data_IF_331175786745
#
_entry.id   IF_331175786745
#
_cell.length_a   1.000
_cell.length_b   1.000
_cell.length_c   1.000
_cell.angle_alpha   90.00
_cell.angle_beta   90.00
_cell.angle_gamma   90.00
#
_symmetry.space_group_name_H-M   'P 1'
#
loop_
_entity.id
_entity.type
_entity.pdbx_description
1 polymer ?
#
# COMPACT_ATOMS: atom_id res chain seq x y z
N UNK A 1 3.67 2.48 -36.29
CA UNK A 1 3.44 1.20 -36.10
C UNK A 1 2.50 1.30 -34.64
N UNK A 2 1.27 0.87 -34.12
CA UNK A 2 0.68 0.53 -33.01
C UNK A 2 1.43 -0.50 -31.92
N UNK A 3 1.51 0.06 -30.50
CA UNK A 3 1.98 -1.10 -29.89
C UNK A 3 0.81 -2.31 -29.88
N UNK A 4 1.28 -3.63 -29.75
CA UNK A 4 0.44 -4.82 -29.55
C UNK A 4 -0.42 -4.46 -28.01
N UNK A 5 -1.27 -4.89 -28.02
CA UNK A 5 -2.18 -4.29 -27.02
C UNK A 5 -2.15 -5.51 -25.63
N UNK A 6 -1.70 -6.93 -25.93
CA UNK A 6 -0.62 -7.54 -25.00
C UNK A 6 0.48 -7.01 -24.37
N UNK A 7 0.88 -6.03 -24.90
CA UNK A 7 1.95 -5.19 -24.44
C UNK A 7 2.15 -3.99 -24.19
N UNK A 8 0.74 -4.10 -23.34
CA UNK A 8 0.60 -2.66 -22.96
C UNK A 8 0.43 -2.65 -21.67
N UNK A 9 0.13 -3.93 -20.46
CA UNK A 9 0.31 -4.24 -19.33
C UNK A 9 1.11 -3.97 -18.59
N UNK A 10 0.54 -2.77 -17.77
CA UNK A 10 1.23 -2.23 -16.81
C UNK A 10 0.82 -3.06 -15.13
N UNK A 11 1.26 -3.59 -14.46
CA UNK A 11 3.45 -3.68 -14.12
C UNK A 11 3.29 -4.70 -15.56
N UNK A 12 4.54 -4.94 -16.04
CA UNK A 12 4.88 -5.67 -17.19
C UNK A 12 4.87 -6.99 -16.56
N UNK A 13 4.35 -8.22 -17.33
CA UNK A 13 3.53 -9.48 -17.05
C UNK A 13 5.34 -10.36 -17.15
N UNK A 14 5.38 -11.43 -16.30
CA UNK A 14 6.32 -12.40 -16.75
C UNK A 14 7.03 -12.83 -17.82
N UNK A 15 5.90 -12.88 -18.75
CA UNK A 15 6.04 -13.62 -20.16
C UNK A 15 4.63 -13.55 -20.91
N UNK A 16 5.02 -12.71 -22.06
CA UNK A 16 3.61 -13.02 -23.44
C UNK A 16 4.36 -13.99 -24.00
N UNK A 17 3.50 -14.82 -24.73
CA UNK A 17 3.33 -15.18 -25.87
C UNK A 17 2.70 -15.05 -27.25
N UNK A 18 3.08 -14.34 -27.59
CA UNK A 18 2.23 -14.32 -29.25
C UNK A 18 1.78 -15.19 -29.72
N UNK A 19 0.57 -15.60 -30.24
CA UNK A 19 0.09 -16.57 -31.79
C UNK A 19 0.67 -15.89 -33.11
N UNK A 20 0.56 -16.69 -33.70
CA UNK A 20 1.91 -16.05 -35.04
C UNK A 20 0.52 -15.89 -35.51
N UNK A 21 -0.61 -16.04 -35.44
CA UNK A 21 -1.60 -15.26 -36.37
C UNK A 21 -2.88 -14.99 -35.54
N UNK A 22 -3.87 -14.09 -36.09
CA UNK A 22 -4.94 -14.54 -35.06
C UNK A 22 -5.64 -12.65 -34.07
N UNK A 23 -6.68 -12.58 -34.16
CA UNK A 23 -7.44 -11.61 -33.35
C UNK A 23 -8.37 -11.85 -32.56
N UNK A 24 -9.04 -11.51 -31.70
CA UNK A 24 -10.43 -11.44 -31.00
C UNK A 24 -10.69 -10.00 -31.44
N UNK A 25 -12.01 -9.84 -32.07
CA UNK A 25 -12.48 -8.90 -31.92
C UNK A 25 -13.66 -8.40 -30.76
N UNK A 26 -13.11 -7.16 -29.77
CA UNK A 26 -13.91 -6.64 -28.53
C UNK A 26 -15.21 -6.62 -28.67
N UNK A 27 -16.00 -6.65 -30.06
CA UNK A 27 -17.46 -6.33 -30.41
C UNK A 27 -17.93 -7.96 -30.61
N UNK A 28 -17.33 -8.91 -30.22
CA UNK A 28 -17.95 -10.04 -29.82
C UNK A 28 -17.83 -10.93 -28.73
N UNK A 29 -17.48 -9.78 -28.10
CA UNK A 29 -17.46 -10.32 -26.22
C UNK A 29 -18.87 -9.97 -26.19
N UNK A 30 -19.59 -10.67 -26.03
CA UNK A 30 -20.94 -11.12 -25.72
C UNK A 30 -21.31 -11.65 -24.02
N UNK A 31 -21.04 -12.24 -23.81
CA UNK A 31 -21.03 -13.72 -23.04
C UNK A 31 -19.48 -13.77 -21.90
N UNK A 32 -19.81 -13.65 -20.64
CA UNK A 32 -19.03 -13.50 -19.71
C UNK A 32 -19.53 -14.57 -18.74
N UNK A 33 -18.52 -16.03 -18.38
CA UNK A 33 -19.23 -16.60 -16.97
C UNK A 33 -17.88 -16.71 -16.47
N UNK A 34 -17.94 -17.64 -15.16
CA UNK A 34 -16.88 -17.93 -14.23
C UNK A 34 -17.34 -19.20 -13.64
N UNK A 35 -16.64 -20.02 -13.23
CA UNK A 35 -16.36 -21.05 -12.42
C UNK A 35 -17.22 -21.06 -10.81
N UNK A 36 -17.81 -21.88 -10.67
CA UNK A 36 -18.54 -21.36 -8.56
C UNK A 36 -17.21 -20.86 -8.25
N UNK A 37 -17.96 -19.67 -7.53
CA UNK A 37 -17.09 -19.44 -6.28
C UNK A 37 -16.39 -17.85 -7.29
N UNK A 38 -16.81 -17.70 -8.44
CA UNK A 38 -15.50 -16.63 -8.84
C UNK A 38 -16.99 -15.80 -9.74
N UNK A 39 -18.17 -15.46 -9.45
CA UNK A 39 -19.22 -14.94 -10.07
C UNK A 39 -19.03 -13.87 -10.16
N UNK A 40 -18.57 -12.91 -8.66
CA UNK A 40 -18.44 -11.84 -8.75
C UNK A 40 -17.12 -11.37 -9.51
N UNK A 41 -16.42 -12.14 -9.99
CA UNK A 41 -15.53 -11.44 -11.52
C UNK A 41 -15.94 -11.51 -12.60
N UNK A 42 -17.14 -12.15 -12.95
CA UNK A 42 -17.79 -12.23 -14.00
C UNK A 42 -18.96 -10.86 -14.16
N UNK A 43 -19.44 -10.14 -12.99
CA UNK A 43 -19.77 -9.64 -12.72
C UNK A 43 -19.11 -8.16 -13.20
N UNK A 44 -18.00 -8.21 -12.40
CA UNK A 44 -16.76 -7.21 -12.08
C UNK A 44 -15.92 -6.49 -13.94
N UNK A 45 -15.56 -7.80 -14.63
CA UNK A 45 -15.34 -7.81 -15.66
C UNK A 45 -16.65 -6.79 -16.58
N UNK A 46 -18.00 -7.55 -16.81
CA UNK A 46 -18.86 -6.72 -17.31
C UNK A 46 -18.70 -5.06 -16.97
N UNK A 47 -18.82 -4.62 -15.86
CA UNK A 47 -18.57 -3.50 -15.20
C UNK A 47 -17.66 -2.21 -15.95
N UNK A 48 -16.27 -3.19 -15.82
CA UNK A 48 -15.39 -2.69 -15.82
C UNK A 48 -14.92 -2.15 -17.65
N UNK A 49 -15.00 -3.52 -18.38
CA UNK A 49 -15.23 -3.66 -19.76
C UNK A 49 -15.97 -2.69 -20.58
N UNK A 50 -17.45 -2.57 -19.91
CA UNK A 50 -18.35 -1.46 -20.39
C UNK A 50 -17.98 -0.07 -20.11
N UNK A 51 -17.04 0.43 -19.59
CA UNK A 51 -16.28 1.80 -19.20
C UNK A 51 -15.16 1.58 -20.89
N UNK A 52 -15.32 0.92 -21.32
CA UNK A 52 -14.20 0.72 -22.93
C UNK A 52 -15.15 0.62 -24.11
N UNK A 53 -16.32 0.53 -23.94
CA UNK A 53 -17.42 0.79 -25.22
C UNK A 53 -17.45 -1.50 -25.26
N UNK A 54 -17.19 -2.32 -24.72
CA UNK A 54 -17.59 -3.43 -24.34
C UNK A 54 -18.71 -3.78 -23.88
N UNK A 55 -19.74 -4.50 -24.37
CA UNK A 55 -20.99 -4.56 -23.83
C UNK A 55 -21.32 -6.31 -23.78
N UNK A 56 -21.22 -6.58 -22.52
CA UNK A 56 -20.99 -8.13 -22.36
C UNK A 56 -22.36 -8.30 -21.24
N UNK A 57 -22.72 -9.75 -20.91
CA UNK A 57 -23.57 -10.10 -19.89
C UNK A 57 -23.07 -11.22 -19.21
N UNK A 58 -23.47 -11.15 -17.99
CA UNK A 58 -23.23 -13.08 -17.27
C UNK A 58 -23.93 -13.63 -17.63
N UNK A 59 -23.59 -14.63 -18.00
CA UNK A 59 -23.90 -16.25 -18.31
C UNK A 59 -23.77 -17.19 -17.57
N UNK A 60 -24.68 -18.36 -17.23
CA UNK A 60 -24.15 -19.44 -16.72
C UNK A 60 -23.78 -21.12 -17.89
N UNK A 61 -22.98 -20.28 -18.46
CA UNK A 61 -22.68 -21.28 -19.83
C UNK A 61 -21.22 -21.70 -19.46
N UNK A 62 -20.67 -22.05 -19.93
CA UNK A 62 -18.88 -22.57 -20.31
C UNK A 62 -18.37 -22.15 -21.67
N UNK A 63 -19.84 -22.07 -22.44
CA UNK A 63 -19.13 -21.55 -23.88
C UNK A 63 -19.23 -20.09 -24.04
N UNK A 64 -19.08 -19.21 -23.00
CA UNK A 64 -19.09 -17.47 -22.89
C UNK A 64 -17.50 -17.43 -23.41
N UNK A 65 -17.30 -16.36 -24.14
CA UNK A 65 -16.33 -15.96 -24.86
C UNK A 65 -15.37 -15.28 -23.72
N UNK A 66 -15.44 -14.85 -22.51
CA UNK A 66 -14.61 -14.74 -21.25
C UNK A 66 -15.04 -15.61 -20.31
N UNK A 67 -14.29 -16.46 -19.49
CA UNK A 67 -14.08 -17.28 -18.59
C UNK A 67 -13.39 -17.50 -17.66
N UNK A 68 -13.31 -17.71 -16.17
CA UNK A 68 -12.68 -17.28 -15.11
C UNK A 68 -12.86 -18.61 -14.26
N UNK A 69 -11.61 -19.48 -14.58
CA UNK A 69 -11.00 -20.34 -13.51
C UNK A 69 -10.17 -20.46 -12.68
N UNK A 70 -9.89 -21.49 -11.48
CA UNK A 70 -8.62 -21.90 -10.81
C UNK A 70 -8.31 -22.38 -11.16
N UNK A 71 -6.68 -22.87 -11.13
CA UNK A 71 -5.49 -23.78 -10.94
C UNK A 71 -4.70 -23.23 -10.18
N UNK A 72 -4.67 -24.68 -9.01
CA UNK A 72 -4.00 -24.09 -7.85
C UNK A 72 -2.54 -24.61 -8.23
N UNK A 73 -2.10 -25.55 -9.10
CA UNK A 73 -0.93 -25.02 -9.68
C UNK A 73 -0.03 -24.81 -10.10
N UNK A 74 -0.96 -23.00 -10.35
CA UNK A 74 -0.02 -22.21 -10.80
C UNK A 74 0.59 -21.31 -9.57
N UNK A 75 0.10 -21.65 -8.58
CA UNK A 75 0.69 -21.12 -7.42
C UNK A 75 -0.07 -19.09 -6.65
N UNK A 76 0.37 -19.06 -5.51
CA UNK A 76 -0.58 -17.73 -4.70
C UNK A 76 -0.64 -16.71 -5.39
N UNK A 77 -1.79 -16.04 -6.05
CA UNK A 77 -1.51 -14.08 -7.07
C UNK A 77 -0.89 -14.80 -7.85
N UNK A 78 -0.82 -16.32 -8.61
CA UNK A 78 -0.04 -16.17 -10.48
C UNK A 78 -1.18 -16.38 -11.33
N UNK A 79 -1.17 -16.01 -12.12
CA UNK A 79 -2.41 -16.32 -13.55
C UNK A 79 -1.01 -16.12 -14.68
N UNK A 80 -2.70 -17.08 -15.65
CA UNK A 80 -2.68 -17.38 -16.67
C UNK A 80 -3.67 -16.26 -17.43
N UNK A 81 -3.48 -15.83 -18.54
CA UNK A 81 -5.04 -14.84 -19.63
C UNK A 81 -4.29 -15.46 -21.01
N UNK A 82 -5.32 -16.26 -21.68
CA UNK A 82 -5.21 -16.56 -23.29
C UNK A 82 -6.62 -16.13 -24.02
N UNK A 83 -5.77 -15.38 -25.59
CA UNK A 83 -6.57 -14.82 -26.12
C UNK A 83 -6.71 -15.89 -27.21
N UNK A 84 -7.61 -16.58 -28.12
CA UNK A 84 -7.84 -16.85 -29.25
C UNK A 84 -9.04 -15.84 -30.07
N UNK A 85 -8.96 -16.33 -31.12
CA UNK A 85 -10.30 -16.11 -32.31
C UNK A 85 -11.41 -15.82 -31.78
N UNK A 86 -11.72 -16.65 -30.86
CA UNK A 86 -13.09 -16.90 -30.69
C UNK A 86 -13.39 -16.48 -28.67
N UNK A 87 -12.51 -16.63 -28.04
CA UNK A 87 -12.52 -16.93 -26.89
C UNK A 87 -11.62 -15.85 -26.01
N UNK A 88 -11.74 -15.16 -24.77
CA UNK A 88 -10.35 -15.28 -23.69
C UNK A 88 -10.97 -16.11 -22.58
N UNK A 89 -10.03 -16.30 -22.02
CA UNK A 89 -9.43 -17.13 -20.73
C UNK A 89 -8.77 -16.66 -19.33
N UNK A 90 -9.59 -16.78 -18.35
CA UNK A 90 -8.34 -16.38 -17.32
C UNK A 90 -8.55 -17.32 -16.07
N UNK A 91 -7.18 -17.65 -15.71
CA UNK A 91 -6.96 -18.84 -14.77
C UNK A 91 -5.98 -18.18 -13.92
N UNK A 92 -6.82 -18.38 -12.45
CA UNK A 92 -5.71 -17.66 -11.08
C UNK A 92 -5.27 -19.12 -10.47
N UNK A 93 -4.13 -18.92 -9.61
CA UNK A 93 -3.89 -19.86 -8.97
C UNK A 93 -4.66 -19.83 -7.62
N UNK A 94 -5.17 -18.70 -7.19
CA UNK A 94 -5.90 -18.21 -6.71
C UNK A 94 -7.40 -17.29 -6.71
N UNK A 95 -7.88 -16.71 -6.15
CA UNK A 95 -8.80 -15.47 -6.42
C UNK A 95 -8.55 -14.29 -6.68
N UNK A 96 -7.03 -13.71 -5.89
CA UNK A 96 -6.08 -12.68 -6.08
C UNK A 96 -5.62 -12.73 -7.19
N UNK A 97 -5.24 -14.07 -7.69
CA UNK A 97 -4.73 -14.08 -9.34
C UNK A 97 -5.62 -14.38 -10.40
N UNK A 98 -7.02 -14.28 -10.09
CA UNK A 98 -8.00 -14.27 -10.94
C UNK A 98 -8.10 -12.79 -11.31
N UNK A 99 -8.24 -11.93 -10.42
CA UNK A 99 -8.31 -10.55 -9.86
C UNK A 99 -7.56 -9.94 -10.63
N UNK A 100 -6.35 -10.00 -10.31
CA UNK A 100 -5.16 -9.73 -11.39
C UNK A 100 -4.80 -9.46 -12.62
N UNK A 101 -5.43 -11.18 -13.14
CA UNK A 101 -5.26 -11.05 -14.90
C UNK A 101 -6.31 -10.56 -15.20
N UNK A 102 -7.71 -10.12 -14.90
CA UNK A 102 -8.87 -8.93 -15.18
C UNK A 102 -8.42 -7.75 -15.16
N UNK A 103 -7.46 -7.35 -14.19
CA UNK A 103 -6.42 -5.76 -14.07
C UNK A 103 -5.70 -6.01 -15.51
N UNK A 104 -5.33 -7.14 -15.77
CA UNK A 104 -4.33 -7.21 -17.27
C UNK A 104 -5.30 -7.15 -18.46
N UNK A 105 -6.55 -7.86 -17.99
CA UNK A 105 -7.81 -7.96 -19.41
C UNK A 105 -8.12 -6.40 -19.80
N UNK A 106 -8.66 -5.38 -18.57
CA UNK A 106 -9.24 -4.11 -18.57
C UNK A 106 -8.61 -3.22 -19.34
N UNK A 107 -6.49 -3.48 -18.78
CA UNK A 107 -5.45 -2.49 -19.35
C UNK A 107 -5.67 -2.82 -21.12
N UNK A 108 -6.05 -4.22 -21.01
CA UNK A 108 -5.02 -4.69 -22.60
C UNK A 108 -6.60 -4.27 -23.54
N UNK A 109 -7.67 -4.48 -23.00
CA UNK A 109 -9.18 -3.34 -23.59
C UNK A 109 -9.47 -1.74 -23.52
N UNK A 110 -8.60 -1.30 -22.79
CA UNK A 110 -8.79 0.22 -22.49
C UNK A 110 -7.61 0.42 -24.29
N UNK A 111 -6.03 0.09 -24.31
CA UNK A 111 -5.76 -0.44 -25.13
C UNK A 111 -5.82 -0.40 -26.40
N UNK A 112 -6.46 -1.60 -26.55
CA UNK A 112 -7.16 -2.00 -28.05
C UNK A 112 -8.53 -0.90 -28.25
N UNK A 113 -9.22 -0.51 -27.54
CA UNK A 113 -10.29 0.57 -27.82
C UNK A 113 -9.83 1.76 -28.40
N UNK A 114 -8.77 2.47 -28.09
CA UNK A 114 -7.64 3.31 -28.41
C UNK A 114 -7.41 3.37 -29.67
N UNK A 115 -7.20 2.28 -30.69
CA UNK A 115 -6.79 2.61 -31.80
C UNK A 115 -7.47 2.73 -33.28
N UNK A 116 -8.57 3.59 -32.97
CA UNK A 116 -9.39 4.25 -33.87
C UNK A 116 -10.69 3.58 -34.35
N UNK A 117 -10.84 3.94 -35.67
CA UNK A 117 -12.22 3.82 -36.38
C UNK A 117 -12.42 2.16 -36.94
N UNK A 118 -11.21 0.86 -36.58
CA UNK A 118 -11.42 0.05 -36.92
C UNK A 118 -11.89 -1.26 -36.16
N UNK A 119 -12.68 -1.93 -36.10
CA UNK A 119 -13.03 -2.89 -35.17
C UNK A 119 -12.09 -3.10 -33.75
N UNK A 120 -12.64 -2.15 -32.82
CA UNK A 120 -10.95 -2.60 -31.68
C UNK A 120 -10.82 -4.68 -31.20
N UNK A 121 -9.31 -4.64 -31.29
CA UNK A 121 -9.28 -6.03 -31.42
C UNK A 121 -7.98 -6.52 -30.66
N UNK A 122 -7.73 -7.64 -29.43
CA UNK A 122 -6.68 -8.02 -29.42
C UNK A 122 -6.21 -8.80 -29.93
N UNK A 123 -5.05 -9.19 -30.12
CA UNK A 123 -4.37 -9.78 -30.54
C UNK A 123 -3.87 -11.34 -29.69
N UNK A 124 -4.05 -12.44 -30.80
CA UNK A 124 -4.13 -14.14 -29.92
C UNK A 124 -2.54 -14.11 -29.22
N UNK A 125 -2.78 -14.49 -28.34
CA UNK A 125 -1.39 -14.94 -27.39
C UNK A 125 -2.01 -15.51 -26.15
N UNK A 126 -1.06 -15.64 -25.49
CA UNK A 126 -1.23 -16.51 -23.96
C UNK A 126 0.06 -15.20 -23.09
N UNK A 127 -0.50 -14.83 -21.90
CA UNK A 127 0.34 -14.24 -20.92
C UNK A 127 0.21 -14.62 -19.50
N UNK A 128 1.47 -15.00 -19.08
CA UNK A 128 1.85 -15.65 -17.47
C UNK A 128 2.47 -14.45 -16.92
N UNK A 129 2.06 -14.62 -15.58
CA UNK A 129 2.69 -13.42 -14.82
C UNK A 129 2.46 -13.99 -12.98
N UNK A 130 3.20 -13.38 -12.64
CA UNK A 130 3.55 -13.73 -11.10
C UNK A 130 4.30 -12.79 -10.38
N UNK A 131 4.15 -12.33 -8.74
CA UNK A 131 4.50 -11.36 -8.35
C UNK A 131 5.81 -11.48 -8.02
N UNK A 132 7.11 -10.43 -7.97
CA UNK A 132 8.10 -10.98 -7.65
C UNK A 132 7.78 -10.30 -5.96
N UNK A 133 7.69 -9.57 -5.28
CA UNK A 133 7.39 -9.40 -3.68
C UNK A 133 5.70 -10.24 -3.29
N UNK A 134 5.94 -10.52 -2.21
CA UNK A 134 4.67 -10.78 -1.57
C UNK A 134 3.94 -9.57 -0.98
N UNK A 135 4.81 -8.77 -0.38
CA UNK A 135 4.46 -7.33 0.35
C UNK A 135 4.66 -6.05 -0.99
N UNK A 136 4.12 -5.57 -1.12
CA UNK A 136 3.48 -4.27 -2.31
C UNK A 136 2.82 -3.50 -1.60
N UNK A 137 3.21 -2.70 -1.08
CA UNK A 137 2.34 -1.59 0.14
C UNK A 137 2.54 -0.40 -0.87
N UNK A 138 1.44 0.58 -0.32
CA UNK A 138 0.86 1.82 -0.08
C UNK A 138 1.03 2.35 1.03
N UNK A 139 1.67 3.48 1.04
CA UNK A 139 1.12 4.42 2.60
C UNK A 139 -0.04 5.36 2.57
N UNK A 140 -0.87 5.78 3.34
CA UNK A 140 -1.73 7.03 3.12
C UNK A 140 -1.65 7.70 4.53
N UNK A 141 -1.85 8.75 4.60
CA UNK A 141 -1.41 9.67 5.77
C UNK A 141 -2.88 10.56 5.56
N UNK A 142 -3.93 10.08 6.71
CA UNK A 142 -5.12 10.78 6.95
C UNK A 142 -4.62 11.92 8.24
N UNK A 143 -3.61 11.57 9.11
CA UNK A 143 -3.18 12.22 10.40
C UNK A 143 -2.88 14.07 9.86
N UNK A 144 -2.23 13.77 8.97
CA UNK A 144 -1.96 15.35 8.35
C UNK A 144 -3.12 16.27 7.97
N UNK A 145 -3.44 15.61 6.65
CA UNK A 145 -4.59 15.80 6.06
C UNK A 145 -5.29 15.01 5.87
N UNK A 146 -6.58 14.80 6.48
CA UNK A 146 -8.12 13.52 6.53
C UNK A 146 -8.71 13.81 5.11
N UNK A 147 -8.52 12.74 5.11
CA UNK A 147 -9.08 11.86 3.88
C UNK A 147 -10.58 11.33 3.86
N UNK A 148 -11.35 11.61 3.06
CA UNK A 148 -12.56 10.77 2.50
C UNK A 148 -12.99 9.36 2.54
N UNK A 149 -13.89 8.86 3.32
CA UNK A 149 -13.76 7.54 3.17
C UNK A 149 -13.96 7.07 2.06
N UNK A 150 -14.61 7.82 0.55
CA UNK A 150 -14.28 7.60 -0.42
C UNK A 150 -12.75 7.61 -1.19
N UNK A 151 -12.30 8.84 -0.66
CA UNK A 151 -10.85 9.09 -1.07
C UNK A 151 -10.18 8.06 -1.14
N UNK A 152 -9.93 7.20 0.17
CA UNK A 152 -9.41 6.10 0.90
C UNK A 152 -9.93 4.84 0.19
N UNK A 153 -11.42 4.68 -0.50
CA UNK A 153 -11.58 3.14 -1.06
C UNK A 153 -11.07 3.76 -2.51
N UNK A 154 -10.97 5.14 -3.21
CA UNK A 154 -10.74 5.04 -4.60
C UNK A 154 -8.90 4.62 -4.65
N UNK A 155 -7.97 5.13 -3.57
CA UNK A 155 -7.23 4.77 -3.51
C UNK A 155 -6.90 3.06 -3.09
N UNK A 156 -7.05 2.34 -2.25
CA UNK A 156 -7.58 0.85 -2.90
C UNK A 156 -8.00 0.75 -3.89
N UNK A 157 -8.76 0.87 -4.78
CA UNK A 157 -8.96 0.47 -5.86
C UNK A 157 -7.84 0.95 -7.31
N UNK A 158 -7.53 1.84 -6.81
CA UNK A 158 -6.10 2.24 -7.68
C UNK A 158 -5.09 1.47 -7.73
N UNK A 159 -4.64 1.15 -6.19
CA UNK A 159 -3.58 0.25 -5.46
C UNK A 159 -3.90 -1.00 -6.50
N UNK A 160 -5.26 -1.63 -6.21
CA UNK A 160 -5.54 -3.02 -6.88
C UNK A 160 -5.39 -2.81 -8.14
N UNK A 161 -6.16 -1.93 -8.99
CA UNK A 161 -5.88 -2.58 -10.36
C UNK A 161 -4.50 -2.56 -10.77
N UNK A 162 -3.28 -1.81 -10.02
CA UNK A 162 -1.78 -2.26 -10.19
C UNK A 162 -1.19 -3.33 -9.63
N UNK A 163 -1.96 -3.99 -9.02
CA UNK A 163 -1.97 -5.25 -8.28
C UNK A 163 -0.95 -4.78 -6.99
N UNK A 164 -1.08 -3.63 -6.26
CA UNK A 164 -0.36 -3.57 -5.04
C UNK A 164 -1.80 -4.02 -3.54
N UNK A 165 -1.43 -4.82 -3.07
CA UNK A 165 -1.58 -5.62 -2.07
C UNK A 165 -1.82 -5.20 0.01
N UNK A 166 -1.08 -3.85 0.00
CA UNK A 166 -1.06 -3.83 1.08
C UNK A 166 -1.39 -2.31 0.98
N UNK A 167 -2.45 -1.77 2.18
CA UNK A 167 -2.32 -0.46 2.61
C UNK A 167 -1.93 -0.04 3.53
N UNK A 168 -0.64 0.67 4.16
CA UNK A 168 -0.67 1.15 5.28
C UNK A 168 -0.86 2.31 5.46
N UNK A 169 -2.07 2.30 6.19
CA UNK A 169 -3.18 3.42 7.12
C UNK A 169 -2.53 4.09 8.50
N UNK A 170 -1.89 5.30 8.61
CA UNK A 170 -1.19 6.01 9.36
C UNK A 170 -2.31 6.96 9.96
N UNK A 171 -2.98 6.49 10.93
CA UNK A 171 -4.16 6.81 11.60
C UNK A 171 -3.81 7.92 12.15
N UNK A 172 -2.86 7.86 13.12
CA UNK A 172 -2.57 8.88 14.15
C UNK A 172 -0.85 9.77 14.03
N UNK A 173 -1.12 10.93 13.94
CA UNK A 173 -0.05 11.69 13.99
C UNK A 173 -0.14 12.83 15.40
N UNK A 174 0.94 13.75 15.52
CA UNK A 174 1.04 14.99 16.22
C UNK A 174 -0.15 15.57 15.57
N UNK A 175 -0.82 15.84 14.26
CA UNK A 175 -1.38 16.87 14.07
C UNK A 175 -2.63 16.05 13.30
N UNK A 176 -3.31 15.02 13.94
CA UNK A 176 -4.09 14.18 13.97
C UNK A 176 -4.66 13.03 14.56
N UNK A 177 -5.55 12.96 15.37
CA UNK A 177 -5.80 11.73 15.70
C UNK A 177 -7.30 11.28 14.86
N UNK A 178 -7.02 10.14 14.18
CA UNK A 178 -8.42 9.86 13.64
C UNK A 178 -9.37 8.63 13.58
N UNK A 179 -9.33 8.30 14.84
CA UNK A 179 -10.18 7.37 15.24
C UNK A 179 -10.94 8.14 16.30
N UNK A 180 -12.25 8.27 15.70
CA UNK A 180 -13.26 8.33 16.53
C UNK A 180 -14.16 7.31 17.34
N UNK A 181 -14.56 7.67 18.71
CA UNK A 181 -15.85 7.12 19.21
C UNK A 181 -15.18 5.39 19.75
N UNK A 182 -13.74 5.50 19.87
CA UNK A 182 -13.01 4.58 20.41
C UNK A 182 -12.68 4.38 21.84
N UNK A 183 -11.67 4.18 22.59
CA UNK A 183 -11.38 4.33 23.91
C UNK A 183 -10.68 5.88 24.16
N UNK A 184 -10.33 6.48 22.82
CA UNK A 184 -9.67 7.40 23.20
C UNK A 184 -10.88 8.72 23.04
N UNK A 185 -10.38 9.78 23.98
CA UNK A 185 -11.27 10.58 23.76
C UNK A 185 -11.38 11.22 22.53
N UNK A 186 -12.53 11.17 21.91
CA UNK A 186 -12.80 12.62 20.70
C UNK A 186 -12.38 13.78 20.52
N UNK A 187 -11.98 14.29 22.07
CA UNK A 187 -10.93 15.52 21.90
C UNK A 187 -9.18 15.52 21.58
N UNK A 188 -8.83 14.25 21.32
CA UNK A 188 -7.28 13.74 20.70
C UNK A 188 -7.45 13.91 18.67
N UNK A 189 -9.12 13.59 18.79
CA UNK A 189 -9.73 14.11 17.23
C UNK A 189 -9.37 15.65 16.61
N UNK A 190 -9.28 16.77 17.78
CA UNK A 190 -8.80 18.48 17.59
C UNK A 190 -7.96 17.96 17.03
N UNK A 191 -7.62 18.40 15.08
CA UNK A 191 -6.57 18.39 14.37
C UNK A 191 -6.48 19.73 14.19
N UNK A 192 -4.91 20.08 14.13
CA UNK A 192 -4.28 21.23 14.32
C UNK A 192 -4.19 21.83 12.67
N UNK A 193 -4.50 20.44 11.62
CA UNK A 193 -4.54 21.10 10.05
C UNK A 193 -5.99 21.13 9.58
N UNK A 194 -6.16 19.48 9.84
CA UNK A 194 -7.63 19.37 9.39
C UNK A 194 -8.13 18.57 9.88
N UNK A 195 -10.11 19.11 10.24
CA UNK A 195 -10.84 18.57 10.73
C UNK A 195 -11.41 17.37 10.40
N UNK A 196 -11.75 15.96 10.61
CA UNK A 196 -12.12 15.17 10.40
C UNK A 196 -11.49 13.65 11.13
N UNK A 197 -12.42 12.30 11.22
CA UNK A 197 -11.90 11.61 12.07
C UNK A 197 -13.06 10.22 11.52
N UNK A 198 -12.45 9.17 11.29
CA UNK A 198 -13.04 7.90 10.84
C UNK A 198 -14.04 7.52 12.45
N UNK A 199 -15.08 7.28 12.05
CA UNK A 199 -15.84 6.23 12.93
C UNK A 199 -15.44 5.11 12.98
N UNK A 200 -15.72 4.16 13.92
CA UNK A 200 -15.23 2.49 14.47
C UNK A 200 -15.73 1.77 13.12
N UNK A 201 -17.23 2.44 12.69
CA UNK A 201 -18.34 1.33 11.44
C UNK A 201 -17.16 2.00 10.38
N UNK A 202 -17.09 2.95 9.68
CA UNK A 202 -16.23 3.59 8.76
C UNK A 202 -14.68 2.93 8.64
N UNK A 203 -14.18 2.69 9.54
CA UNK A 203 -12.96 2.21 9.50
C UNK A 203 -13.16 0.69 8.83
N UNK A 204 -13.81 -0.24 9.79
CA UNK A 204 -14.44 -1.71 9.45
C UNK A 204 -14.88 -1.15 8.02
N UNK A 205 -15.91 -0.58 7.67
CA UNK A 205 -16.32 -0.37 6.08
C UNK A 205 -15.00 -0.52 5.33
N UNK A 206 -14.52 0.39 5.14
CA UNK A 206 -12.99 0.37 4.32
C UNK A 206 -12.11 -1.28 4.33
N UNK A 207 -11.90 -1.50 5.66
CA UNK A 207 -11.31 -2.64 5.67
C UNK A 207 -12.02 -3.41 4.92
N UNK A 208 -13.24 -3.92 5.33
CA UNK A 208 -13.80 -4.84 4.44
C UNK A 208 -13.97 -4.66 2.98
N UNK A 209 -13.85 -3.26 2.41
CA UNK A 209 -13.84 -2.62 1.18
C UNK A 209 -12.71 -3.35 0.53
N UNK A 210 -11.63 -3.17 1.52
CA UNK A 210 -10.03 -3.62 0.97
C UNK A 210 -9.87 -4.72 0.91
N UNK A 211 -10.98 -5.65 1.64
CA UNK A 211 -10.43 -7.17 1.49
C UNK A 211 -11.23 -7.64 0.26
N UNK A 212 -12.28 -6.81 0.06
CA UNK A 212 -12.90 -7.57 -1.88
C UNK A 212 -12.02 -7.37 -3.00
N UNK A 213 -11.10 -6.29 -2.56
CA UNK A 213 -10.09 -6.04 -3.87
C UNK A 213 -8.51 -6.45 -3.52
N UNK A 214 -8.42 -7.69 -2.57
CA UNK A 214 -7.10 -8.26 -2.23
C UNK A 214 -6.01 -7.24 -1.97
N UNK A 215 -6.53 -6.49 -0.72
CA UNK A 215 -5.58 -5.34 -0.21
C UNK A 215 -5.64 -5.35 1.13
N UNK A 216 -5.13 -5.90 1.95
CA UNK A 216 -4.67 -6.18 3.51
C UNK A 216 -4.51 -4.82 4.23
N UNK A 217 -5.28 -4.02 4.77
CA UNK A 217 -4.97 -2.34 5.34
C UNK A 217 -3.82 -3.77 6.79
N UNK A 218 -2.72 -2.40 7.36
CA UNK A 218 -2.07 -2.57 7.85
C UNK A 218 -2.19 -0.97 9.06
N UNK A 219 -2.79 -0.81 9.74
CA UNK A 219 -3.52 0.44 10.44
C UNK A 219 -2.39 0.38 11.43
N UNK A 220 -2.08 1.76 11.70
CA UNK A 220 -0.78 2.51 12.51
C UNK A 220 -1.21 3.34 12.95
N UNK A 221 -0.55 3.29 14.48
CA UNK A 221 -0.85 3.99 16.11
C UNK A 221 0.74 4.68 16.12
N UNK A 222 1.11 5.72 15.59
CA UNK A 222 2.36 5.91 16.33
C UNK A 222 2.24 6.47 17.65
N UNK A 223 3.87 5.79 18.39
CA UNK A 223 4.26 6.03 19.72
C UNK A 223 5.48 5.78 19.98
N UNK A 224 6.02 6.35 20.78
CA UNK A 224 5.71 7.53 21.81
C UNK A 224 6.00 8.72 21.50
N UNK A 225 6.56 9.10 19.34
CA UNK A 225 6.54 10.02 19.69
C UNK A 225 5.26 10.43 18.67
N UNK A 226 5.58 11.29 17.72
CA UNK A 226 4.30 11.87 16.68
C UNK A 226 3.05 11.78 18.11
N UNK A 227 2.57 12.33 18.89
CA UNK A 227 1.27 11.71 19.70
C UNK A 227 1.14 13.46 20.63
N UNK A 228 1.53 14.09 19.89
CA UNK A 228 0.62 15.73 20.49
C UNK A 228 -0.56 15.48 20.67
N UNK A 229 -1.72 14.83 20.14
CA UNK A 229 -3.27 14.40 19.81
C UNK A 229 -3.31 13.90 21.32
N UNK A 230 -2.74 12.94 21.56
CA UNK A 230 -3.21 12.10 22.94
C UNK A 230 -2.47 12.54 24.11
N UNK A 231 -0.95 13.34 24.00
CA UNK A 231 -0.61 13.73 24.97
C UNK A 231 -1.27 15.62 25.43
N UNK A 232 -1.93 15.53 24.59
CA UNK A 232 -3.02 17.17 24.98
C UNK A 232 -4.36 16.74 25.48
N UNK A 233 -4.54 15.15 25.27
CA UNK A 233 -5.97 15.16 25.24
C UNK A 233 -6.21 14.40 27.08
N UNK A 234 -4.79 13.83 27.22
CA UNK A 234 -4.85 12.99 28.20
C UNK A 234 -2.84 13.64 28.94
N UNK A 235 -3.10 14.99 29.49
CA UNK A 235 -2.05 15.28 30.17
C UNK A 235 -1.44 14.68 31.15
N UNK A 236 -1.95 13.53 31.89
CA UNK A 236 -1.67 12.96 32.65
C UNK A 236 -0.21 11.76 32.09
N UNK A 237 -0.59 11.33 30.81
CA UNK A 237 0.75 10.87 30.09
C UNK A 237 1.91 11.79 29.31
N UNK A 238 1.46 13.02 29.12
CA UNK A 238 2.72 14.14 29.02
C UNK A 238 3.82 14.16 30.06
N UNK A 239 5.06 14.16 29.68
CA UNK A 239 5.77 14.62 30.55
C UNK A 239 5.65 15.72 31.24
N UNK A 240 4.93 17.02 30.87
CA UNK A 240 5.20 18.37 31.30
C UNK A 240 3.13 18.04 30.69
N UNK A 241 2.18 18.65 31.62
CA UNK A 241 0.65 18.85 31.78
C UNK A 241 0.85 20.09 31.23
N UNK A 242 1.44 21.22 31.39
CA UNK A 242 0.97 22.85 31.02
C UNK A 242 1.98 22.55 29.72
N UNK A 243 3.01 21.69 29.00
CA UNK A 243 3.74 21.84 27.74
C UNK A 243 3.58 19.97 27.31
N UNK A 244 2.56 19.88 26.64
CA UNK A 244 2.59 18.41 27.06
C UNK A 244 3.53 17.72 25.80
N UNK A 245 4.35 18.19 24.42
CA UNK A 245 5.14 18.02 23.39
C UNK A 245 4.52 17.11 23.18
N UNK A 246 5.34 16.80 21.44
CA UNK A 246 5.01 15.60 20.82
C UNK A 246 4.78 14.27 21.52
N UNK A 247 5.44 14.07 21.99
CA UNK A 247 5.83 12.78 23.01
C UNK A 247 5.26 12.57 24.13
N UNK A 248 5.19 10.89 23.84
CA UNK A 248 4.15 10.45 25.39
C UNK A 248 4.82 10.57 26.57
N UNK A 249 4.89 10.91 27.79
CA UNK A 249 6.15 10.34 29.12
C UNK A 249 6.19 8.77 29.47
N UNK A 250 7.12 8.24 28.62
CA UNK A 250 7.92 6.94 28.46
C UNK A 250 8.27 6.09 29.99
N UNK A 251 8.38 7.47 31.37
CA UNK A 251 9.02 7.15 32.74
C UNK A 251 7.50 6.97 32.73
N UNK A 252 6.23 6.92 32.79
CA UNK A 252 5.09 6.87 33.15
C UNK A 252 4.35 5.54 33.17
N UNK A 253 4.35 4.77 34.32
CA UNK A 253 4.18 3.62 33.56
C UNK A 253 2.35 3.20 33.61
N UNK A 254 1.92 4.12 33.29
CA UNK A 254 0.08 4.56 33.03
C UNK A 254 0.56 4.14 31.60
N UNK A 255 1.37 5.23 30.64
CA UNK A 255 1.21 5.44 29.44
C UNK A 255 1.53 4.04 28.93
N UNK A 256 2.42 3.44 29.14
CA UNK A 256 2.34 1.47 28.34
C UNK A 256 0.93 1.23 28.55
N UNK A 257 0.22 1.28 29.99
CA UNK A 257 -0.73 0.71 30.06
C UNK A 257 -1.98 0.71 29.13
N UNK A 258 -2.00 2.00 29.15
CA UNK A 258 -2.90 3.00 27.89
C UNK A 258 -2.72 2.59 26.73
N UNK A 259 -1.65 2.53 26.32
CA UNK A 259 -1.02 2.26 25.12
C UNK A 259 -1.60 0.63 24.36
N UNK A 260 -1.05 -0.05 25.27
CA UNK A 260 -1.39 -1.30 25.14
C UNK A 260 -3.18 -1.57 24.88
N UNK A 261 -4.19 -0.53 25.52
CA UNK A 261 -5.09 -0.62 25.12
C UNK A 261 -5.77 -0.04 24.09
N UNK A 262 -5.16 0.85 23.65
CA UNK A 262 -5.17 1.72 22.55
C UNK A 262 -5.19 0.21 21.53
N UNK A 263 -3.69 -0.31 21.45
CA UNK A 263 -3.26 -1.34 20.45
C UNK A 263 -4.61 -2.98 20.79
N UNK A 264 -4.94 -3.14 21.59
CA UNK A 264 -6.25 -4.18 22.20
C UNK A 264 -7.54 -3.54 21.21
N UNK A 265 -7.77 -2.41 21.26
CA UNK A 265 -8.75 -2.04 20.27
C UNK A 265 -8.62 -1.97 18.67
N UNK A 266 -7.69 -1.17 18.63
CA UNK A 266 -7.07 -1.36 16.97
C UNK A 266 -7.24 -2.82 16.44
N UNK A 267 -6.72 -3.84 17.49
CA UNK A 267 -6.77 -5.25 16.99
C UNK A 267 -8.41 -5.77 17.35
N UNK A 268 -9.37 -5.45 17.52
CA UNK A 268 -10.50 -5.66 17.44
C UNK A 268 -11.14 -4.90 16.28
N UNK A 269 -10.65 -3.27 15.84
CA UNK A 269 -11.76 -2.93 14.56
C UNK A 269 -10.83 -3.45 13.25
N UNK A 270 -9.83 -4.24 13.22
CA UNK A 270 -8.89 -4.57 12.58
C UNK A 270 -8.76 -5.87 12.32
N UNK A 271 -9.80 -7.20 13.11
CA UNK A 271 -9.16 -8.29 12.91
C UNK A 271 -8.73 -9.15 12.25
N UNK A 272 -8.66 -8.98 10.82
CA UNK A 272 -7.73 -9.64 9.56
C UNK A 272 -6.68 -9.12 9.42
N UNK A 273 -6.41 -7.90 10.33
CA UNK A 273 -4.97 -7.44 9.94
C UNK A 273 -3.17 -8.59 10.60
N UNK A 274 -2.84 -8.39 9.66
CA UNK A 274 -1.70 -9.76 10.39
C UNK A 274 -0.62 -9.27 10.70
N UNK A 275 -0.59 -7.79 10.62
CA UNK A 275 0.32 -7.00 10.88
C UNK A 275 -0.24 -5.30 11.66
N UNK A 276 0.93 -4.69 12.49
CA UNK A 276 0.19 -3.70 12.77
C UNK A 276 1.34 -2.86 13.00
N UNK A 277 1.64 -1.60 12.38
CA UNK A 277 2.65 -0.41 12.34
C UNK A 277 2.37 0.19 13.75
N UNK A 278 3.48 0.44 14.48
CA UNK A 278 3.46 1.07 16.20
C UNK A 278 4.18 2.16 16.05
N UNK A 279 4.70 2.32 15.08
CA UNK A 279 5.55 4.12 14.68
C UNK A 279 6.92 3.76 15.24
N UNK A 280 7.34 4.49 16.51
CA UNK A 280 8.44 4.36 17.20
C UNK A 280 9.82 5.41 16.04
N UNK A 281 9.64 5.95 15.24
CA UNK A 281 10.72 7.47 15.03
C UNK A 281 10.29 8.87 15.46
N UNK A 282 11.86 9.26 15.51
CA UNK A 282 11.39 10.74 15.67
C UNK A 282 11.41 11.43 16.64
N UNK A 283 10.97 10.88 18.07
CA UNK A 283 10.85 11.12 19.45
C UNK A 283 11.87 11.84 19.56
N UNK A 284 11.21 13.39 20.36
CA UNK A 284 12.33 13.64 20.98
C UNK A 284 12.74 13.75 22.01
N UNK A 285 14.06 14.02 23.03
CA UNK A 285 14.44 13.34 24.16
C UNK A 285 14.23 14.97 24.69
N UNK A 286 13.68 15.91 24.42
CA UNK A 286 13.88 17.02 24.97
C UNK A 286 12.72 17.38 26.16
N UNK A 287 11.68 16.69 26.42
CA UNK A 287 11.05 17.05 27.54
C UNK A 287 11.34 15.92 28.60
N UNK A 288 11.91 14.36 28.19
CA UNK A 288 12.47 13.35 28.79
C UNK A 288 13.74 13.59 29.80
N UNK A 289 14.58 14.62 28.67
CA UNK A 289 15.50 14.88 29.70
C UNK A 289 15.17 15.91 30.93
N UNK A 290 14.75 16.77 31.07
CA UNK A 290 13.59 17.55 31.95
C UNK A 290 12.67 16.73 32.56
N UNK A 291 12.02 15.62 32.60
CA UNK A 291 11.06 14.87 33.15
C UNK A 291 11.56 13.95 34.40
N UNK A 292 11.44 14.15 35.57
CA UNK A 292 11.34 13.49 36.39
C UNK A 292 11.32 12.23 36.63
N UNK A 293 10.28 11.89 36.15
CA UNK A 293 9.45 10.02 36.01
C UNK A 293 10.83 9.39 35.03
N UNK A 294 10.98 10.12 33.77
CA UNK A 294 11.77 9.18 32.78
C UNK A 294 12.86 9.36 33.40
N UNK A 295 13.85 10.57 33.98
CA UNK A 295 15.09 10.50 34.74
C UNK A 295 15.31 9.10 35.86
N UNK A 296 13.75 8.80 36.54
CA UNK A 296 13.99 8.13 37.67
C UNK A 296 13.62 6.46 36.84
N UNK A 297 12.96 6.59 35.68
CA UNK A 297 12.93 5.23 35.13
C UNK A 297 13.88 4.84 34.70
N UNK A 298 15.10 5.70 33.65
CA UNK A 298 16.51 5.31 33.34
C UNK A 298 17.10 4.56 34.74
N UNK A 299 17.25 5.32 35.96
CA UNK A 299 17.82 4.62 37.03
C UNK A 299 17.24 3.32 37.64
N UNK A 300 15.98 3.30 37.98
CA UNK A 300 15.46 2.26 38.25
C UNK A 300 15.55 0.91 36.97
N UNK A 301 15.24 0.85 36.06
CA UNK A 301 15.67 0.09 35.31
C UNK A 301 17.13 -0.01 34.52
N UNK A 302 18.05 0.74 34.92
CA UNK A 302 19.43 0.44 34.93
C UNK A 302 19.37 0.70 33.45
N UNK A 303 18.87 1.86 32.56
CA UNK A 303 19.22 2.09 31.40
C UNK A 303 20.34 2.53 31.19
N UNK A 304 21.03 2.54 30.47
CA UNK A 304 22.48 3.45 29.76
C UNK A 304 21.56 5.12 29.67
N UNK A 305 20.91 5.20 28.87
CA UNK A 305 20.35 6.66 28.74
C UNK A 305 18.80 6.93 28.25
N UNK A 306 17.97 7.71 28.09
CA UNK A 306 16.82 8.11 27.62
C UNK A 306 16.73 7.03 26.07
N UNK A 307 17.64 7.40 25.29
CA UNK A 307 17.43 5.79 24.04
C UNK A 307 16.98 4.63 24.39
N UNK A 308 17.76 4.07 25.37
CA UNK A 308 17.38 3.02 25.81
C UNK A 308 15.98 2.19 27.03
N UNK A 309 15.90 3.48 27.84
CA UNK A 309 14.46 3.59 27.91
C UNK A 309 13.39 3.46 26.92
N UNK A 310 13.47 4.33 25.85
CA UNK A 310 12.70 4.54 24.68
C UNK A 310 12.51 2.97 24.04
N UNK A 311 13.80 2.94 23.66
CA UNK A 311 13.77 0.95 23.19
C UNK A 311 13.12 -0.11 23.88
N UNK A 312 13.28 0.32 25.22
CA UNK A 312 12.56 -0.67 26.11
C UNK A 312 10.80 -0.68 25.90
N UNK A 313 10.53 0.55 25.96
CA UNK A 313 9.21 0.92 25.77
C UNK A 313 8.89 -0.26 24.84
N UNK A 314 9.19 0.42 23.34
CA UNK A 314 9.15 0.24 22.16
C UNK A 314 8.80 -1.35 21.79
N UNK A 315 10.06 -2.13 22.67
CA UNK A 315 9.80 -3.49 22.54
C UNK A 315 8.73 -4.30 23.59
N UNK A 316 8.09 -3.27 24.71
CA UNK A 316 7.47 -3.81 25.45
C UNK A 316 5.59 -3.32 24.74
N UNK A 317 5.76 -2.74 23.38
CA UNK A 317 4.51 -2.58 22.61
C UNK A 317 4.40 -3.73 21.39
N UNK A 318 5.72 -3.78 20.93
CA UNK A 318 6.11 -5.08 19.81
C UNK A 318 5.84 -6.55 20.54
N UNK A 319 6.25 -6.54 21.77
CA UNK A 319 6.00 -7.79 22.58
C UNK A 319 4.32 -7.79 22.85
N UNK A 320 3.67 -7.18 23.15
CA UNK A 320 2.04 -7.67 23.14
C UNK A 320 1.45 -7.28 21.81
N UNK A 321 1.57 -6.92 20.74
CA UNK A 321 1.31 -7.33 19.89
C UNK A 321 1.90 -9.04 18.86
N UNK A 322 3.17 -9.06 19.69
CA UNK A 322 2.99 -10.70 18.96
C UNK A 322 2.26 -11.28 19.73
N UNK A 323 2.12 -11.00 21.41
CA UNK A 323 1.35 -11.73 21.99
C UNK A 323 0.12 -11.90 21.75
N UNK A 324 -0.30 -11.19 20.84
CA UNK A 324 -2.01 -11.17 20.33
C UNK A 324 -2.15 -11.79 19.40
N UNK A 325 -1.05 -12.13 18.66
CA UNK A 325 -1.10 -13.00 17.43
C UNK A 325 -0.60 -12.20 16.14
N UNK A 326 -0.03 -11.16 16.13
CA UNK A 326 0.18 -10.03 15.07
C UNK A 326 1.40 -10.22 15.19
N UNK A 327 1.96 -9.52 13.83
CA UNK A 327 3.36 -9.03 13.97
C UNK A 327 3.75 -7.65 13.52
N UNK A 328 4.15 -7.19 14.28
CA UNK A 328 4.83 -5.98 14.94
C UNK A 328 5.48 -5.10 13.72
N UNK A 329 4.76 -4.14 13.18
CA UNK A 329 6.05 -3.05 12.28
C UNK A 329 6.52 -2.19 13.00
N UNK A 330 7.56 -1.71 13.04
CA UNK A 330 8.10 -0.44 13.24
C UNK A 330 8.82 0.55 12.21
N UNK A 331 8.84 1.93 12.09
CA UNK A 331 9.58 2.45 11.57
C UNK A 331 11.12 2.62 12.08
N UNK A 332 12.54 2.43 10.71
CA UNK A 332 13.32 2.28 11.22
C UNK A 332 14.54 3.61 11.88
N UNK A 333 15.01 2.87 13.21
CA UNK A 333 15.45 3.54 14.16
C UNK A 333 16.54 3.09 14.76
N UNK A 334 17.03 3.07 15.60
CA UNK A 334 18.55 2.65 16.54
C UNK A 334 18.04 1.59 17.12
N UNK A 335 16.83 1.17 17.35
CA UNK A 335 16.41 0.26 18.70
C UNK A 335 16.70 -1.38 17.63
N UNK A 336 17.01 -1.68 18.40
CA UNK A 336 17.34 -3.35 18.39
C UNK A 336 16.18 -4.18 18.41
N UNK A 337 15.71 -4.91 17.66
CA UNK A 337 13.91 -5.49 17.67
C UNK A 337 14.72 -7.07 17.44
N UNK A 338 14.24 -7.96 17.68
CA UNK A 338 13.74 -9.74 17.37
C UNK A 338 13.60 -9.24 16.37
N UNK A 339 13.85 -10.63 15.71
CA UNK A 339 12.97 -11.61 14.58
C UNK A 339 11.05 -11.60 14.42
N UNK A 340 10.88 -11.16 15.73
CA UNK A 340 9.46 -10.74 15.71
C UNK A 340 8.75 -9.52 14.92
N UNK A 341 9.79 -8.72 14.85
CA UNK A 341 8.93 -7.65 14.58
C UNK A 341 10.15 -6.97 12.92
N UNK A 342 9.23 -6.53 12.42
CA UNK A 342 9.39 -6.36 10.70
C UNK A 342 9.94 -4.55 11.10
N UNK A 343 10.97 -4.07 9.89
CA UNK A 343 11.73 -3.07 10.58
C UNK A 343 11.49 -2.34 9.62
N UNK A 344 10.84 -1.00 8.69
CA UNK A 344 10.37 -0.06 7.73
C UNK A 344 11.41 0.39 7.44
N UNK A 345 12.45 0.36 7.12
CA UNK A 345 13.29 1.31 6.21
C UNK A 345 13.00 2.72 5.27
N UNK A 346 13.70 4.12 6.06
CA UNK A 346 12.85 5.14 5.52
C UNK A 346 14.18 5.65 5.56
N UNK A 347 15.12 6.18 5.82
CA UNK A 347 16.39 7.20 6.18
C UNK A 347 17.20 6.67 4.94
N UNK A 348 17.43 5.42 4.47
CA UNK A 348 18.45 4.74 3.33
C UNK A 348 18.62 3.75 3.63
N UNK A 349 19.09 2.91 2.15
CA UNK A 349 19.19 2.07 1.89
C UNK A 349 20.38 1.01 2.87
N UNK A 350 21.09 1.20 3.56
CA UNK A 350 22.06 0.79 4.55
C UNK A 350 21.00 0.27 5.66
N UNK A 351 20.37 1.22 6.21
CA UNK A 351 19.50 1.05 7.59
C UNK A 351 18.83 -0.73 7.70
N UNK A 352 18.69 -1.42 6.39
CA UNK A 352 18.08 -2.75 6.99
C UNK A 352 19.17 -3.43 7.18
N UNK A 353 20.84 -2.93 7.10
CA UNK A 353 22.06 -4.12 7.82
C UNK A 353 21.93 -4.29 9.36
N UNK A 354 21.50 -3.60 9.60
CA UNK A 354 21.53 -3.56 11.49
C UNK A 354 20.85 -4.41 12.04
N UNK A 355 19.35 -4.55 11.34
CA UNK A 355 18.39 -5.49 11.32
C UNK A 355 18.39 -6.37 11.00
N UNK A 356 18.61 -6.80 10.09
CA UNK A 356 19.32 -8.24 9.54
C UNK A 356 20.30 -8.93 10.18
N UNK A 357 21.17 -8.49 10.96
CA UNK A 357 22.06 -9.18 12.27
C UNK A 357 21.09 -9.75 13.03
N UNK A 358 20.29 -9.21 13.11
CA UNK A 358 19.20 -9.93 14.17
C UNK A 358 17.74 -10.44 13.63
N UNK A 359 18.48 -10.88 12.66
CA UNK A 359 16.88 -11.72 11.73
C UNK A 359 15.88 -11.17 11.88
N UNK A 360 15.87 -9.69 11.87
CA UNK A 360 14.63 -9.30 11.39
C UNK A 360 14.37 -9.08 9.60
N UNK A 361 12.57 -9.14 9.45
CA UNK A 361 12.41 -8.90 8.17
C UNK A 361 12.15 -7.11 8.32
N UNK A 362 11.67 -6.75 6.87
CA UNK A 362 12.64 -5.62 6.54
C UNK A 362 11.63 -4.83 5.67
N UNK A 363 10.78 -3.77 5.39
CA UNK A 363 10.51 -2.93 4.41
C UNK A 363 10.67 -2.07 3.69
N UNK A 364 11.14 -2.08 2.63
CA UNK A 364 11.91 -0.49 2.10
C UNK A 364 11.50 0.60 1.38
N UNK A 365 11.09 1.59 2.39
CA UNK A 365 10.12 3.06 1.81
C UNK A 365 11.53 4.07 1.84
N UNK A 366 12.39 3.71 1.28
CA UNK A 366 13.26 4.96 1.70
C UNK A 366 12.79 6.38 0.69
N UNK A 367 12.84 7.29 1.44
CA UNK A 367 12.55 8.68 1.33
C UNK A 367 12.64 9.02 -0.09
N UNK A 368 13.75 9.07 -1.05
CA UNK A 368 14.16 9.55 -2.05
C UNK A 368 14.13 9.10 -3.16
N UNK A 369 13.13 7.96 -2.96
CA UNK A 369 13.12 6.43 -4.07
C UNK A 369 11.59 6.42 -4.16
N UNK A 370 10.88 6.58 -2.96
CA UNK A 370 8.99 5.67 -2.81
C UNK A 370 8.83 7.11 -1.80
N UNK A 371 8.81 8.26 -1.51
CA UNK A 371 8.07 9.28 -0.79
C UNK A 371 7.31 10.07 -1.85
N UNK A 372 6.16 10.15 -1.80
CA UNK A 372 5.27 10.02 -3.70
C UNK A 372 4.64 11.99 -2.62
N UNK A 373 4.79 12.49 -1.32
CA UNK A 373 4.75 13.89 -1.11
C UNK A 373 5.64 14.55 -1.86
N UNK A 374 6.62 14.28 -1.97
CA UNK A 374 7.81 14.74 -2.98
C UNK A 374 7.27 15.06 -4.31
N UNK A 375 8.08 16.65 -4.84
CA UNK A 375 7.54 17.31 -5.95
C UNK A 375 7.80 16.35 -7.61
N UNK A 376 6.76 15.86 -7.89
CA UNK A 376 7.03 14.63 -9.15
C UNK A 376 7.42 15.52 -10.27
N UNK A 377 7.30 16.77 -10.52
CA UNK A 377 8.17 17.74 -11.58
C UNK A 377 8.60 19.25 -11.06
N UNK A 378 9.46 20.02 -11.45
CA UNK A 378 10.32 20.91 -11.23
C UNK A 378 9.16 22.33 -10.88
N UNK A 379 7.76 21.82 -11.35
CA UNK A 379 6.77 22.92 -11.04
C UNK A 379 6.13 22.92 -10.04
N UNK A 380 5.92 21.84 -9.53
CA UNK A 380 5.40 21.51 -8.21
C UNK A 380 6.23 22.60 -7.16
N UNK A 381 5.77 22.93 -5.97
CA UNK A 381 6.43 23.00 -4.74
C UNK A 381 7.61 22.64 -4.49
N UNK A 382 9.06 22.88 -3.72
CA UNK A 382 10.01 21.95 -2.93
C UNK A 382 9.87 22.38 -1.50
N UNK A 383 9.88 21.75 -0.82
CA UNK A 383 10.51 22.31 0.71
C UNK A 383 12.09 22.04 0.56
N UNK A 384 12.68 22.40 1.42
CA UNK A 384 14.49 22.22 1.77
C UNK A 384 14.78 20.78 1.73
N UNK A 385 13.84 20.10 2.29
CA UNK A 385 14.26 18.68 2.55
C UNK A 385 13.68 17.51 1.30
N UNK A 386 13.00 18.23 0.43
CA UNK A 386 12.24 17.32 -0.72
C UNK A 386 13.21 17.73 -1.42
N UNK A 387 13.23 16.41 -2.42
CA UNK A 387 14.33 15.83 -3.64
C UNK A 387 13.15 16.28 -4.47
N UNK A 388 13.39 16.29 -5.83
CA UNK A 388 12.26 16.05 -7.49
C UNK A 388 11.96 14.22 -7.44
N UNK A 389 11.11 13.91 -7.26
CA UNK A 389 10.58 12.52 -7.63
C UNK A 389 10.10 12.14 -9.23
N UNK A 390 10.48 12.13 -9.90
CA UNK A 390 9.86 12.17 -10.80
C UNK A 390 9.40 10.35 -11.52
N UNK A 391 8.53 10.48 -12.32
CA UNK A 391 8.00 8.86 -12.84
C UNK A 391 9.21 7.66 -13.33
N UNK A 392 10.72 8.64 -13.64
CA UNK A 392 11.38 7.77 -13.86
C UNK A 392 12.32 7.25 -12.72
N UNK A 393 12.35 8.36 -11.63
CA UNK A 393 13.24 7.74 -10.70
C UNK A 393 12.55 6.75 -9.74
N UNK A 394 10.99 6.73 -9.43
CA UNK A 394 10.49 5.89 -8.92
C UNK A 394 11.07 4.58 -9.83
N UNK A 395 10.74 4.69 -11.22
CA UNK A 395 10.70 3.49 -12.03
C UNK A 395 12.39 2.68 -11.85
N UNK A 396 13.09 3.60 -11.86
CA UNK A 396 14.80 3.12 -11.78
C UNK A 396 14.68 2.47 -10.32
N UNK A 397 13.87 2.84 -9.19
CA UNK A 397 14.50 2.41 -8.25
C UNK A 397 14.14 1.01 -7.98
N UNK A 398 15.75 0.64 -6.77
CA UNK A 398 15.77 -0.81 -6.95
C UNK A 398 15.92 -0.97 -5.10
N UNK A 399 14.56 -2.35 -4.94
CA UNK A 399 14.77 -2.00 -3.46
C UNK A 399 16.41 -3.31 -2.81
N UNK A 400 16.98 -4.00 -3.80
CA UNK A 400 17.95 -4.48 -3.27
C UNK A 400 19.38 -3.59 -3.92
N UNK A 401 19.45 -2.17 -3.92
CA UNK A 401 20.47 -1.99 -4.46
C UNK A 401 21.65 -2.11 -3.73
N UNK A 402 22.11 -1.94 -2.52
CA UNK A 402 23.10 -2.32 -1.72
C UNK A 402 22.83 -3.81 -0.99
N UNK A 403 21.44 -4.55 -1.52
CA UNK A 403 21.87 -5.95 -0.86
C UNK A 403 22.81 -7.05 -1.33
N UNK A 404 23.16 -7.29 -0.06
CA UNK A 404 23.76 -8.51 -0.17
C UNK A 404 22.95 -9.71 -0.51
N UNK A 405 23.49 -10.65 -1.62
CA UNK A 405 22.50 -12.09 -2.08
C UNK A 405 21.87 -12.58 -0.99
N UNK A 406 22.61 -13.12 -0.17
CA UNK A 406 22.20 -13.71 1.67
C UNK A 406 21.09 -12.89 2.26
N UNK A 407 20.53 -11.40 1.86
CA UNK A 407 20.06 -10.78 2.40
C UNK A 407 18.70 -11.05 2.16
N UNK A 408 17.96 -11.23 0.75
CA UNK A 408 17.01 -11.27 -0.26
C UNK A 408 16.00 -11.44 0.75
N UNK A 409 16.06 -13.00 1.26
CA UNK A 409 14.76 -13.36 2.09
C UNK A 409 14.35 -12.55 3.35
N UNK A 410 15.75 -11.65 3.94
CA UNK A 410 14.88 -10.58 5.06
C UNK A 410 14.11 -9.42 4.25
N UNK A 411 13.43 -9.16 3.06
CA UNK A 411 13.29 -8.34 2.22
C UNK A 411 11.57 -8.80 2.27
N UNK A 412 10.66 -8.08 2.65
CA UNK A 412 9.49 -8.49 2.46
C UNK A 412 8.96 -7.68 0.79
N UNK A 413 9.00 -6.51 0.67
CA UNK A 413 9.16 -5.25 -0.51
C UNK A 413 9.05 -4.37 -0.12
N UNK A 414 9.11 -3.34 -1.03
CA UNK A 414 8.93 -1.96 -1.11
C UNK A 414 7.78 -1.34 -0.46
N UNK A 415 7.51 -0.25 -0.23
CA UNK A 415 6.57 0.48 0.26
C UNK A 415 6.53 2.22 -0.24
N UNK A 416 5.97 2.35 -1.36
CA UNK A 416 5.76 4.03 -1.19
C UNK A 416 5.05 4.70 -0.34
N UNK A 417 5.75 5.79 0.27
CA UNK A 417 4.68 6.59 0.93
C UNK A 417 4.05 8.34 0.79
N UNK A 418 2.86 8.44 1.18
CA UNK A 418 2.37 9.63 0.83
C UNK A 418 2.03 10.80 1.77
N UNK A 419 2.83 10.78 2.39
CA UNK A 419 2.81 11.72 3.61
C UNK A 419 2.13 13.29 3.17
N UNK A 420 1.09 13.25 4.10
CA UNK A 420 0.23 14.99 3.51
C UNK A 420 0.53 15.91 3.97
N UNK A 421 0.99 16.36 4.67
CA UNK A 421 1.52 18.05 5.12
C UNK A 421 1.28 19.32 4.30
N UNK A 422 0.85 18.84 3.30
CA UNK A 422 1.09 19.50 2.02
C UNK A 422 0.09 18.99 0.68
N UNK A 423 -0.50 17.94 1.25
CA UNK A 423 -1.38 17.26 0.23
C UNK A 423 -2.77 17.26 0.82
N UNK A 424 -3.34 17.89 0.72
CA UNK A 424 -5.47 18.31 0.82
C UNK A 424 -5.89 16.81 0.14
N UNK A 425 -7.18 16.65 0.70
CA UNK A 425 -7.48 15.25 0.17
C UNK A 425 -8.27 15.28 -1.50
N UNK A 426 -8.51 16.64 -2.28
CA UNK A 426 -8.54 16.34 -3.65
C UNK A 426 -7.48 16.22 -4.17
N UNK A 427 -6.39 16.52 -3.53
CA UNK A 427 -4.79 15.87 -3.96
C UNK A 427 -4.63 14.68 -3.84
N UNK A 428 -4.41 14.06 -3.37
CA UNK A 428 -4.21 12.69 -3.51
C UNK A 428 -4.25 11.76 -4.66
N UNK A 429 -4.92 11.77 -5.23
CA UNK A 429 -4.89 11.16 -6.73
C UNK A 429 -4.38 11.66 -7.70
N UNK A 430 -4.15 13.18 -7.70
CA UNK A 430 -2.67 13.57 -8.66
C UNK A 430 -1.73 13.62 -8.02
N UNK A 431 -1.02 13.58 -6.78
CA UNK A 431 -0.09 13.00 -6.13
C UNK A 431 0.15 11.90 -6.87
N UNK A 432 -0.95 10.41 -6.62
CA UNK A 432 -0.38 9.28 -6.84
C UNK A 432 -0.52 8.70 -8.29
N UNK A 433 -1.11 9.20 -8.81
CA UNK A 433 -1.26 8.57 -10.28
C UNK A 433 -0.16 8.52 -11.20
N UNK A 434 1.00 9.22 -11.35
CA UNK A 434 1.77 9.91 -12.35
C UNK A 434 2.59 8.86 -12.37
N UNK A 435 3.15 8.00 -11.01
CA UNK A 435 3.69 7.66 -10.25
C UNK A 435 3.66 5.78 -9.46
N UNK A 436 2.41 5.78 -9.37
CA UNK A 436 1.58 4.47 -9.59
C UNK A 436 2.13 3.00 -9.95
N UNK A 437 1.94 3.35 -10.95
CA UNK A 437 2.13 2.36 -12.41
C UNK A 437 3.79 2.10 -12.36
N UNK A 438 4.45 3.29 -12.41
CA UNK A 438 6.02 3.15 -11.87
C UNK A 438 6.29 2.22 -10.63
N UNK A 439 6.20 2.57 -9.82
CA UNK A 439 6.36 2.07 -8.38
C UNK A 439 5.60 0.34 -8.60
N UNK A 440 4.74 0.17 -9.06
CA UNK A 440 4.10 -1.36 -9.43
C UNK A 440 4.65 -1.85 -10.19
N UNK A 441 5.56 -1.78 -10.96
CA UNK A 441 6.53 -2.44 -11.78
C UNK A 441 7.75 -2.48 -11.20
N UNK A 442 8.20 -1.37 -10.18
CA UNK A 442 9.25 -2.02 -8.74
C UNK A 442 8.85 -3.32 -8.16
N UNK A 443 7.12 -3.16 -7.71
CA UNK A 443 6.50 -3.60 -6.41
C UNK A 443 6.51 -4.94 -7.07
N UNK A 444 5.96 -5.13 -8.22
CA UNK A 444 5.56 -6.70 -8.66
C UNK A 444 6.49 -7.32 -10.06
N UNK A 445 6.92 -6.91 -10.85
CA UNK A 445 7.44 -7.33 -12.16
C UNK A 445 9.11 -7.71 -11.92
N UNK A 446 9.11 -8.90 -12.00
CA UNK A 446 10.22 -9.55 -12.00
C UNK A 446 11.72 -9.45 -12.96
N UNK A 447 11.51 -7.97 -13.67
CA UNK A 447 12.12 -7.32 -14.09
C UNK A 447 13.87 -7.65 -13.99
N UNK A 448 14.95 -8.54 -14.97
CA UNK A 448 16.11 -7.87 -14.88
C UNK A 448 17.18 -7.18 -15.12
N UNK A 449 16.18 -6.68 -16.17
CA UNK A 449 17.01 -5.23 -17.25
C UNK A 449 15.41 -4.32 -17.32
N UNK A 450 15.86 -3.04 -16.03
CA UNK A 450 14.99 -2.08 -16.20
C UNK A 450 14.42 -0.87 -17.91
N UNK A 451 13.90 -0.95 -18.47
CA UNK A 451 13.73 -0.01 -19.59
C UNK A 451 12.83 0.62 -19.50
N UNK A 452 13.05 2.09 -19.07
CA UNK A 452 12.10 2.94 -18.79
C UNK A 452 11.30 3.90 -20.12
N UNK A 453 12.29 3.32 -21.17
CA UNK A 453 11.78 3.69 -22.21
C UNK A 453 10.12 3.27 -23.10
N UNK A 454 10.20 1.42 -22.44
CA UNK A 454 9.24 0.72 -22.75
C UNK A 454 8.27 0.88 -21.70
N UNK A 455 8.10 1.01 -20.47
CA UNK A 455 7.43 1.45 -19.21
C UNK A 455 6.55 2.79 -20.43
N UNK A 456 7.82 3.91 -20.09
CA UNK A 456 6.56 5.01 -20.37
C UNK A 456 5.92 4.84 -21.87
N UNK A 457 6.17 3.86 -23.01
CA UNK A 457 5.82 3.71 -23.82
C UNK A 457 3.91 2.95 -23.54
N UNK A 458 4.34 1.70 -23.11
CA UNK A 458 3.33 0.83 -22.18
C UNK A 458 2.34 2.57 -21.48
N UNK A 459 2.58 2.58 -20.21
CA UNK A 459 2.59 3.62 -19.60
C UNK A 459 1.36 4.50 -19.86
N UNK A 460 2.52 5.14 -21.42
CA UNK A 460 1.57 6.45 -22.19
C UNK A 460 0.35 6.46 -23.06
N UNK A 461 0.45 4.86 -23.54
CA UNK A 461 -0.82 4.27 -24.26
C UNK A 461 -1.72 4.28 -23.57
N UNK A 462 -1.49 3.76 -22.02
CA UNK A 462 -2.77 3.36 -21.33
C UNK A 462 -3.38 4.71 -20.99
N UNK A 463 -2.67 5.39 -20.44
CA UNK A 463 -3.02 6.77 -20.29
C UNK A 463 -3.84 7.70 -21.50
N UNK A 464 -3.24 7.29 -22.61
CA UNK A 464 -3.92 8.03 -24.01
C UNK A 464 -5.33 7.31 -24.32
N UNK A 465 -5.36 5.84 -23.75
CA UNK A 465 -6.78 5.15 -24.13
C UNK A 465 -7.76 5.36 -22.69
N UNK A 466 -7.40 6.66 -21.69
CA UNK A 466 -8.25 6.85 -20.71
C UNK A 466 -8.22 6.00 -19.80
N UNK A 467 -7.25 5.07 -19.71
CA UNK A 467 -7.05 4.43 -18.21
C UNK A 467 -7.35 5.29 -16.93
N UNK A 468 -6.44 6.32 -16.93
CA UNK A 468 -6.40 6.90 -15.84
C UNK A 468 -7.70 7.79 -15.70
N UNK A 469 -9.08 8.22 -16.52
CA UNK A 469 -9.98 8.33 -16.29
C UNK A 469 -10.89 7.24 -15.61
N UNK A 470 -10.69 6.03 -16.18
CA UNK A 470 -11.17 4.77 -15.87
C UNK A 470 -10.91 4.90 -13.74
N UNK A 471 -9.95 4.60 -13.61
CA UNK A 471 -9.10 4.88 -12.78
C UNK A 471 -9.80 5.60 -11.54
N UNK A 472 -9.54 6.93 -12.02
CA UNK A 472 -10.50 8.24 -11.18
C UNK A 472 -11.89 7.70 -10.91
N UNK A 473 -12.38 7.33 -11.37
CA UNK A 473 -13.97 6.70 -11.85
C UNK A 473 -14.60 5.69 -11.13
N UNK A 474 -13.87 5.00 -10.35
CA UNK A 474 -13.58 3.37 -9.64
C UNK A 474 -14.24 4.26 -8.59
N UNK A 475 -15.59 3.89 -7.90
CA UNK A 475 -16.21 3.98 -6.07
C UNK A 475 -17.62 3.52 -6.63
#
# INVERSE_FOLDING_TARGET
MGISALKTIVPAPVEIIPAVSGKFILSNLKTVSAAPGLERFAQEAVDSLRFFGVDAEVVNNQEAQLTFALDSSLGAESWELEVSENAISITGGDSAGVFYALQALVQITAAASAEGPVPAAIECGKVKDSPSFGWRSFMLDPARHFQTVETVKRVIRMMASYRLNILHWHLTDSQGWRIKGGIVSDDACLNTMTSGAYTIDELKEIADYAEKYFVEIVPEVDVPGHSLGLATAYRNLACDPDDPGTELCIGNPETLTFVKKIFAEILTIFPRSRYIHIGGDEAALTHWEKCPRCQAAVKAGNFKDLRELENHFMRQVAAFITENGRTPIVWGTGTPFDSNTVIQAWLDHREPARHIANNCKCIMSVHNSYYFDYPADQNEAQRSWMYSLPEEAVYMADPFVIWESSWKDHLLGPEACLWTEYVPDWRVVQKILPRLGAYAEVAWSQVAVKDYYDFRRRSGWLRAAGYEEYLRSLI
#
